data_IF_062089665201
#
_entry.id   IF_062089665201
#
_cell.length_a   1.000
_cell.length_b   1.000
_cell.length_c   1.000
_cell.angle_alpha   90.00
_cell.angle_beta   90.00
_cell.angle_gamma   90.00
#
_symmetry.space_group_name_H-M   'P 1'
#
loop_
_entity.id
_entity.type
_entity.pdbx_description
1 polymer ?
#
# COMPACT_ATOMS: atom_id res chain seq x y z
N UNK A 1 26.49 23.68 40.53
CA UNK A 1 26.86 22.27 39.97
C UNK A 1 25.63 22.06 39.55
N UNK A 2 25.16 22.56 38.18
CA UNK A 2 23.89 22.02 37.18
C UNK A 2 24.19 20.49 36.53
N UNK A 3 23.51 19.89 37.03
CA UNK A 3 23.44 18.95 36.20
C UNK A 3 22.32 19.13 35.11
N UNK A 4 23.02 19.21 33.92
CA UNK A 4 22.11 18.68 32.77
C UNK A 4 21.68 17.23 32.17
N UNK A 5 20.83 16.57 32.86
CA UNK A 5 20.12 15.99 32.40
C UNK A 5 19.98 16.30 31.06
N UNK A 6 20.61 15.93 30.10
CA UNK A 6 19.91 15.58 28.72
C UNK A 6 19.19 14.24 28.74
N UNK A 7 17.96 14.10 29.05
CA UNK A 7 17.18 13.00 28.69
C UNK A 7 17.33 13.42 26.80
N UNK A 8 18.16 12.14 26.06
CA UNK A 8 17.24 12.05 25.31
C UNK A 8 16.18 11.08 25.24
N UNK A 9 15.50 11.73 24.87
CA UNK A 9 13.99 11.07 24.54
C UNK A 9 14.33 10.04 23.10
N UNK A 10 13.97 9.02 23.41
CA UNK A 10 14.10 7.70 22.37
C UNK A 10 13.30 8.49 21.18
N UNK A 11 13.54 8.21 19.93
CA UNK A 11 13.40 8.64 18.86
C UNK A 11 12.00 7.56 18.72
N UNK A 12 11.28 8.44 19.15
CA UNK A 12 9.56 7.82 18.94
C UNK A 12 9.37 7.43 17.86
N UNK A 13 8.43 6.81 16.96
CA UNK A 13 8.01 6.61 15.89
C UNK A 13 7.48 7.65 15.77
N UNK A 14 7.41 8.32 14.84
CA UNK A 14 6.68 9.69 14.22
C UNK A 14 5.09 9.28 13.88
N UNK A 15 4.06 9.17 14.83
CA UNK A 15 2.64 8.96 14.21
C UNK A 15 1.80 9.61 14.18
N UNK A 16 1.37 9.68 13.03
CA UNK A 16 0.14 11.22 12.77
C UNK A 16 -1.08 10.56 12.27
N UNK A 17 -2.06 11.22 12.67
CA UNK A 17 -3.51 10.69 12.16
C UNK A 17 -3.98 11.59 10.99
N UNK A 18 -4.75 11.22 9.95
CA UNK A 18 -4.85 11.64 8.61
C UNK A 18 -6.46 11.26 8.27
N UNK A 19 -7.11 12.75 7.78
CA UNK A 19 -8.75 12.03 7.50
C UNK A 19 -9.09 12.71 5.99
N UNK A 20 -9.72 12.06 5.38
CA UNK A 20 -10.10 12.54 3.82
C UNK A 20 -9.33 13.01 3.36
N UNK A 21 -8.92 14.13 2.49
CA UNK A 21 -8.63 14.56 1.26
C UNK A 21 -6.69 14.61 2.14
N UNK A 22 -6.63 14.25 3.00
CA UNK A 22 -4.84 14.20 3.78
C UNK A 22 -4.41 13.53 3.53
N UNK A 23 -5.20 12.00 3.22
CA UNK A 23 -4.29 10.13 3.12
C UNK A 23 -3.98 10.25 1.52
N UNK A 24 -4.64 11.04 0.45
CA UNK A 24 -3.95 10.43 -0.55
C UNK A 24 -2.45 11.34 -1.15
N UNK A 25 -2.54 12.35 -0.46
CA UNK A 25 -1.32 13.41 -0.81
C UNK A 25 0.05 12.80 0.35
N UNK A 26 -0.28 11.67 0.91
CA UNK A 26 0.70 11.44 2.15
C UNK A 26 0.86 9.78 1.54
N UNK A 27 0.15 9.43 0.69
CA UNK A 27 0.56 7.93 0.01
C UNK A 27 1.16 7.96 -1.06
N UNK A 28 0.99 9.23 -1.89
CA UNK A 28 1.91 9.34 -2.87
C UNK A 28 3.26 9.90 -2.51
N UNK A 29 3.43 10.50 -1.43
CA UNK A 29 4.66 11.01 -1.16
C UNK A 29 5.17 9.83 -0.87
N UNK A 30 4.43 8.91 -0.13
CA UNK A 30 5.72 7.86 0.42
C UNK A 30 5.97 6.69 -1.02
N UNK A 31 5.13 6.62 -1.80
CA UNK A 31 5.87 6.60 -3.01
C UNK A 31 6.46 6.87 -3.95
N UNK A 32 6.69 8.23 -4.25
CA UNK A 32 7.96 9.02 -4.70
C UNK A 32 9.28 8.58 -3.92
N UNK A 33 9.01 8.71 -2.45
CA UNK A 33 10.61 8.61 -2.31
C UNK A 33 10.93 7.52 -1.74
N UNK A 34 9.98 5.94 -2.40
CA UNK A 34 10.13 4.56 -2.18
C UNK A 34 11.72 4.31 -3.33
N UNK A 35 12.47 3.45 -2.66
CA UNK A 35 13.55 2.86 -3.10
C UNK A 35 13.79 1.26 -3.31
N UNK A 36 13.03 1.07 -3.10
CA UNK A 36 13.12 -0.77 -3.36
C UNK A 36 12.00 -0.87 -3.00
N UNK A 37 10.88 -1.59 -2.22
CA UNK A 37 9.60 -2.11 -1.99
C UNK A 37 8.28 -1.08 -1.70
N UNK A 38 7.68 -1.42 -2.48
CA UNK A 38 5.93 -0.69 -2.24
C UNK A 38 5.09 -1.98 -2.19
N UNK A 39 4.19 -2.39 -0.78
CA UNK A 39 3.51 -3.16 -0.88
C UNK A 39 2.12 -2.45 -0.61
N UNK A 40 1.23 -2.59 -1.16
CA UNK A 40 -0.90 -2.67 -1.57
C UNK A 40 -1.44 -3.89 -1.14
N UNK A 41 -1.95 -3.69 0.60
CA UNK A 41 -3.54 -4.39 0.74
C UNK A 41 -4.07 -3.76 0.41
N UNK A 42 -5.36 -4.26 -0.10
CA UNK A 42 -6.56 -3.97 -0.57
C UNK A 42 -7.75 -4.56 0.07
N UNK A 43 -8.37 -4.19 0.84
CA UNK A 43 -9.56 -5.19 1.49
C UNK A 43 -10.53 -5.15 0.41
N UNK A 44 -10.89 -4.78 -0.44
CA UNK A 44 -11.94 -4.16 -2.09
C UNK A 44 -11.25 -3.53 -2.52
N UNK A 45 -11.45 -3.53 -3.70
CA UNK A 45 -11.52 -1.97 -5.26
C UNK A 45 -12.63 -0.92 -4.27
N UNK A 46 -13.39 -1.15 -3.37
CA UNK A 46 -14.00 0.18 -3.09
C UNK A 46 -13.66 1.23 -2.85
N UNK A 47 -14.25 2.68 -3.34
CA UNK A 47 -14.13 3.68 -2.65
C UNK A 47 -12.83 4.20 -1.71
N UNK A 48 -11.47 4.52 -1.99
CA UNK A 48 -10.63 4.77 -1.31
C UNK A 48 -9.47 5.42 -1.90
N UNK A 49 -8.70 5.97 -0.82
CA UNK A 49 -7.38 6.68 -1.05
C UNK A 49 -6.69 6.10 -2.57
N UNK A 50 -6.55 4.68 -2.89
CA UNK A 50 -6.26 4.27 -3.67
C UNK A 50 -6.62 4.68 -5.35
N UNK A 51 -7.60 5.13 -5.42
CA UNK A 51 -8.16 5.57 -6.73
C UNK A 51 -8.04 6.78 -7.53
N UNK A 52 -6.85 7.75 -6.17
CA UNK A 52 -6.20 8.55 -6.80
C UNK A 52 -5.33 8.68 -8.23
N UNK A 53 -5.71 9.33 -9.11
CA UNK A 53 -4.96 8.75 -10.71
C UNK A 53 -3.35 9.56 -10.59
N UNK A 54 -3.10 10.03 -9.42
CA UNK A 54 -1.78 10.28 -9.26
C UNK A 54 -0.92 9.32 -8.61
N UNK A 55 -1.67 8.60 -7.66
CA UNK A 55 -1.07 7.43 -6.94
C UNK A 55 -0.63 6.58 -8.20
N UNK A 56 -1.26 5.97 -9.13
CA UNK A 56 -1.48 5.32 -10.17
C UNK A 56 0.04 5.96 -11.05
N UNK A 57 0.29 7.48 -10.63
CA UNK A 57 1.45 8.05 -11.95
C UNK A 57 2.55 7.86 -10.78
N UNK A 58 2.72 7.90 -9.70
CA UNK A 58 3.64 7.54 -8.64
C UNK A 58 3.96 6.25 -8.78
N UNK A 59 3.19 4.91 -8.59
CA UNK A 59 3.63 3.46 -9.13
C UNK A 59 4.56 3.24 -10.47
N UNK A 60 3.99 3.93 -11.47
CA UNK A 60 4.34 4.25 -12.78
C UNK A 60 5.60 4.94 -12.42
N UNK A 61 6.10 5.47 -12.61
CA UNK A 61 7.53 5.98 -12.22
C UNK A 61 8.46 5.32 -11.35
N UNK A 62 7.91 4.80 -9.92
CA UNK A 62 8.53 3.43 -9.12
C UNK A 62 9.02 2.46 -10.21
N UNK A 63 7.94 1.86 -10.19
CA UNK A 63 7.90 0.44 -11.14
C UNK A 63 8.99 0.26 -12.39
N UNK A 64 9.40 1.78 -13.09
CA UNK A 64 10.16 2.11 -14.36
C UNK A 64 11.29 2.50 -13.50
N UNK A 65 12.21 2.92 -12.62
CA UNK A 65 13.19 3.52 -12.04
C UNK A 65 13.78 2.94 -11.78
N UNK A 66 13.52 1.27 -11.56
CA UNK A 66 14.94 0.16 -11.35
C UNK A 66 14.56 -1.03 -11.45
N UNK A 67 15.43 -2.09 -12.62
CA UNK A 67 14.98 -3.47 -12.20
C UNK A 67 14.30 -4.11 -10.97
N UNK A 68 15.21 -3.38 -9.45
CA UNK A 68 15.01 -4.00 -8.51
C UNK A 68 13.92 -3.47 -8.04
N UNK A 69 13.07 -2.34 -8.42
CA UNK A 69 12.16 -2.26 -7.95
C UNK A 69 10.70 -3.12 -7.76
N UNK A 70 10.41 -3.58 -6.26
CA UNK A 70 9.39 -4.63 -6.17
C UNK A 70 7.90 -3.93 -5.81
N UNK A 71 7.12 -4.24 -6.54
CA UNK A 71 5.59 -3.53 -6.08
C UNK A 71 4.84 -5.10 -6.03
N UNK A 72 3.88 -5.54 -4.97
CA UNK A 72 3.15 -6.10 -4.97
C UNK A 72 1.66 -5.47 -4.51
N UNK A 73 0.68 -5.92 -5.17
CA UNK A 73 -0.55 -5.39 -4.87
C UNK A 73 -1.25 -6.97 -4.75
N UNK A 74 -1.89 -6.83 -3.39
CA UNK A 74 -3.11 -7.84 -2.90
C UNK A 74 -4.10 -7.08 -2.65
N UNK A 75 -5.43 -8.16 -3.22
CA UNK A 75 -6.55 -7.82 -3.17
C UNK A 75 -6.99 -9.07 -2.01
N UNK A 76 -8.16 -8.95 -1.23
CA UNK A 76 -8.48 -9.54 -0.33
C UNK A 76 -10.04 -10.20 -0.94
N UNK A 77 -10.79 -9.38 -2.08
CA UNK A 77 -12.01 -9.75 -2.36
C UNK A 77 -12.13 -8.95 -4.03
N UNK A 78 -12.57 -9.84 -5.01
CA UNK A 78 -12.42 -9.44 -6.33
C UNK A 78 -13.89 -8.46 -6.95
N UNK A 79 -14.67 -9.23 -5.52
CA UNK A 79 -16.28 -8.93 -6.23
C UNK A 79 -16.48 -7.18 -6.98
N UNK A 80 -16.14 -6.47 -6.76
CA UNK A 80 -15.99 -5.49 -7.22
C UNK A 80 -15.05 -4.60 -8.50
N UNK A 81 -13.83 -5.21 -8.45
CA UNK A 81 -13.45 -4.95 -9.75
C UNK A 81 -14.11 -4.93 -10.98
N UNK A 82 -15.34 -6.67 -11.15
CA UNK A 82 -16.04 -6.04 -12.43
C UNK A 82 -16.57 -4.79 -12.72
N UNK A 83 -17.21 -4.80 -11.59
CA UNK A 83 -18.10 -3.43 -11.50
C UNK A 83 -17.93 -1.95 -11.61
N UNK A 84 -16.67 -1.74 -11.34
CA UNK A 84 -16.28 -0.50 -11.59
C UNK A 84 -14.37 -0.25 -12.15
N UNK A 85 -14.27 0.60 -13.53
CA UNK A 85 -12.60 0.63 -13.20
C UNK A 85 -12.04 1.30 -12.21
N UNK A 86 -10.71 1.03 -12.19
CA UNK A 86 -10.22 1.42 -10.84
C UNK A 86 -8.61 1.64 -11.36
N UNK A 87 -8.26 2.68 -11.33
CA UNK A 87 -6.97 3.29 -11.37
C UNK A 87 -5.48 2.16 -12.08
N UNK A 88 -5.81 1.49 -10.53
CA UNK A 88 -4.48 0.33 -10.48
C UNK A 88 -4.65 -0.62 -11.37
N UNK A 89 -5.84 -1.14 -12.09
CA UNK A 89 -6.54 -2.14 -13.08
C UNK A 89 -6.07 -1.56 -14.07
N UNK A 90 -5.98 -0.35 -14.30
CA UNK A 90 -5.72 0.36 -15.92
C UNK A 90 -4.14 -0.01 -15.84
N UNK A 91 -3.23 0.61 -14.77
CA UNK A 91 -1.91 0.96 -14.28
C UNK A 91 -1.42 -0.80 -14.68
N UNK A 92 -2.25 -1.51 -14.25
CA UNK A 92 -1.61 -2.96 -14.51
C UNK A 92 -2.05 -3.90 -15.24
N UNK A 93 -3.09 -3.52 -16.45
CA UNK A 93 -3.16 -3.81 -18.29
C UNK A 93 -1.47 -3.41 -19.02
N UNK A 94 -2.10 -1.35 -18.63
CA UNK A 94 -0.64 -1.12 -19.41
C UNK A 94 0.72 -1.32 -18.75
N UNK A 95 1.23 -1.93 -17.62
CA UNK A 95 2.68 -2.12 -17.34
C UNK A 95 2.11 -3.79 -16.66
N UNK A 96 2.08 -4.35 -17.58
CA UNK A 96 1.48 -5.75 -16.82
C UNK A 96 2.89 -7.08 -16.69
N UNK A 97 4.11 -6.43 -17.44
CA UNK A 97 5.05 -7.60 -17.42
C UNK A 97 5.74 -6.37 -15.76
N UNK A 98 5.43 -5.58 -15.59
CA UNK A 98 6.33 -4.43 -14.44
C UNK A 98 5.29 -5.07 -12.63
N UNK A 99 3.59 -4.96 -13.03
CA UNK A 99 3.09 -5.15 -12.01
C UNK A 99 1.84 -6.00 -12.00
N UNK A 100 1.74 -6.57 -10.75
CA UNK A 100 0.90 -8.21 -10.80
C UNK A 100 0.23 -8.02 -9.55
N UNK A 101 -1.17 -7.51 -9.95
CA UNK A 101 -2.99 -7.91 -8.82
C UNK A 101 -2.78 -9.49 -8.25
N UNK A 102 -2.33 -9.63 -7.11
CA UNK A 102 -3.31 -11.21 -7.07
C UNK A 102 -4.27 -11.39 -6.07
N UNK A 103 -5.19 -12.01 -5.58
CA UNK A 103 -5.56 -12.51 -4.71
C UNK A 103 -5.43 -13.11 -3.64
N UNK A 104 -5.54 -12.70 -2.66
CA UNK A 104 -5.49 -13.63 -1.31
C UNK A 104 -6.09 -14.99 -1.38
N UNK A 105 -5.44 -15.84 -0.39
CA UNK A 105 -6.48 -16.87 -0.24
C UNK A 105 -7.35 -16.35 0.85
N UNK A 106 -8.66 -17.42 0.75
CA UNK A 106 -9.81 -16.83 1.79
C UNK A 106 -9.35 -16.79 3.18
N UNK A 107 -8.37 -17.19 3.61
CA UNK A 107 -7.71 -17.80 5.09
C UNK A 107 -6.92 -16.38 5.34
N UNK A 108 -6.09 -16.09 4.24
CA UNK A 108 -5.19 -14.49 4.24
C UNK A 108 -6.03 -13.23 4.28
N UNK A 109 -7.81 -13.61 3.80
CA UNK A 109 -8.06 -12.22 3.64
C UNK A 109 -8.48 -11.22 5.10
N UNK A 110 -8.09 -10.36 4.51
CA UNK A 110 -8.32 -9.05 5.57
C UNK A 110 -8.85 -7.92 5.20
N UNK A 111 -9.89 -7.10 5.98
CA UNK A 111 -10.14 -5.99 6.08
C UNK A 111 -9.26 -4.85 6.37
N UNK A 112 -8.43 -4.72 6.04
CA UNK A 112 -7.19 -3.96 6.32
C UNK A 112 -6.98 -3.32 5.11
N UNK A 113 -6.15 -1.97 4.89
CA UNK A 113 -5.96 -1.46 3.55
C UNK A 113 -4.58 -0.91 3.97
N UNK A 114 -3.46 -1.29 3.99
CA UNK A 114 -2.53 -0.81 3.84
C UNK A 114 -1.30 -0.33 2.53
N UNK A 115 -0.34 0.74 3.14
CA UNK A 115 0.67 0.77 2.28
C UNK A 115 2.19 0.48 3.48
N UNK A 116 2.97 -0.17 2.89
CA UNK A 116 3.97 -0.08 2.89
C UNK A 116 5.34 -0.38 2.18
N UNK A 117 5.97 1.19 2.84
CA UNK A 117 6.78 1.29 1.88
C UNK A 117 8.54 0.86 2.78
N UNK A 118 9.54 0.14 2.08
CA UNK A 118 10.98 -0.31 2.20
C UNK A 118 11.00 -0.85 3.54
N UNK A 119 9.89 -1.07 3.85
CA UNK A 119 10.26 -2.04 4.89
C UNK A 119 10.04 -0.67 6.80
N UNK A 120 9.62 0.37 6.50
CA UNK A 120 10.39 1.62 6.96
C UNK A 120 9.09 2.29 7.54
N UNK A 121 8.16 2.59 6.17
CA UNK A 121 6.98 3.49 6.31
C UNK A 121 5.67 3.03 6.16
N UNK A 122 4.80 2.99 7.15
CA UNK A 122 3.00 2.28 6.63
C UNK A 122 2.34 3.23 7.17
N UNK A 123 1.28 3.03 6.37
CA UNK A 123 0.34 3.52 6.60
C UNK A 123 -0.55 2.60 6.31
N UNK A 124 -1.29 2.76 7.30
CA UNK A 124 -3.18 2.07 7.55
C UNK A 124 -4.41 2.85 7.56
N UNK A 125 -5.18 2.23 6.63
CA UNK A 125 -6.45 2.65 6.69
C UNK A 125 -7.19 2.16 7.13
N UNK A 126 -8.24 3.44 7.79
CA UNK A 126 -9.66 2.45 8.37
C UNK A 126 -10.95 3.12 7.72
N UNK A 127 -11.66 2.79 7.21
CA UNK A 127 -13.55 2.69 7.45
C UNK A 127 -13.94 3.19 8.18
N UNK A 128 -13.95 4.67 8.92
CA UNK A 128 -15.16 4.69 10.00
C UNK A 128 -16.36 4.79 9.79
N UNK A 129 -17.83 5.24 10.45
CA UNK A 129 -18.58 5.85 9.88
C UNK A 129 -18.79 6.72 9.22
N UNK A 130 -18.00 8.03 9.63
CA UNK A 130 -17.18 9.39 8.72
C UNK A 130 -16.43 9.60 7.59
N UNK A 131 -16.03 8.21 7.29
CA UNK A 131 -15.45 8.69 6.14
C UNK A 131 -13.98 7.51 6.21
N UNK A 132 -13.12 7.78 5.86
CA UNK A 132 -11.34 7.03 5.38
C UNK A 132 -10.73 7.98 6.78
N UNK A 133 -10.21 6.97 8.17
CA UNK A 133 -9.23 7.32 8.53
C UNK A 133 -7.63 6.78 8.40
N UNK A 134 -6.53 7.24 8.60
CA UNK A 134 -5.40 6.49 8.00
C UNK A 134 -4.38 6.99 9.15
N UNK A 135 -3.64 5.65 9.62
CA UNK A 135 -2.26 6.28 10.52
C UNK A 135 -1.22 6.18 9.77
N UNK A 136 -0.40 7.49 9.51
CA UNK A 136 0.93 7.27 9.06
C UNK A 136 2.01 7.41 10.12
N UNK A 137 2.98 6.52 10.01
CA UNK A 137 4.18 5.69 11.01
C UNK A 137 5.27 5.95 9.92
N UNK A 138 6.59 6.98 10.00
CA UNK A 138 7.15 7.06 9.73
C UNK A 138 8.38 6.18 11.25
N UNK A 139 9.36 5.74 10.14
CA UNK A 139 10.14 4.91 10.57
C UNK A 139 9.58 3.67 11.98
N UNK A 140 8.73 2.72 11.21
CA UNK A 140 7.83 1.70 11.90
C UNK A 140 8.72 0.73 11.81
N UNK A 141 9.64 0.87 11.97
CA UNK A 141 10.58 -0.57 12.63
C UNK A 141 10.60 -0.75 14.13
N UNK A 142 10.40 -2.25 14.27
CA UNK A 142 9.82 -3.49 13.39
C UNK A 142 8.60 -3.76 12.39
N UNK A 143 7.76 -3.04 12.55
CA UNK A 143 6.54 -3.54 12.62
C UNK A 143 6.37 -3.03 11.10
N UNK A 144 6.91 -2.20 10.10
CA UNK A 144 6.58 -2.22 8.70
C UNK A 144 7.49 -3.63 8.26
N UNK A 145 8.47 -4.35 8.80
CA UNK A 145 8.94 -5.15 8.11
C UNK A 145 8.57 -6.39 8.35
N UNK A 146 7.86 -6.63 9.55
CA UNK A 146 7.02 -7.53 10.54
C UNK A 146 5.74 -7.72 9.18
N UNK A 147 5.24 -6.85 8.78
CA UNK A 147 4.65 -6.59 7.75
C UNK A 147 4.33 -6.87 6.12
N UNK A 148 5.83 -6.72 6.23
CA UNK A 148 6.18 -6.61 4.94
C UNK A 148 6.43 -8.13 4.36
N UNK A 149 7.04 -8.88 5.28
CA UNK A 149 7.35 -10.17 5.70
C UNK A 149 5.91 -11.26 5.26
N UNK A 150 5.08 -10.67 6.15
CA UNK A 150 3.60 -10.91 6.47
C UNK A 150 3.13 -11.27 4.79
N UNK A 151 3.26 -10.08 4.09
CA UNK A 151 2.63 -10.01 2.92
C UNK A 151 3.22 -10.18 1.85
N UNK A 152 4.85 -10.79 1.85
CA UNK A 152 5.92 -11.29 0.89
C UNK A 152 4.87 -12.83 1.02
N UNK A 153 4.73 -13.61 1.97
CA UNK A 153 4.03 -14.44 2.73
C UNK A 153 3.25 -14.97 1.66
N UNK A 154 1.66 -13.72 1.84
CA UNK A 154 0.45 -14.35 0.93
C UNK A 154 0.91 -13.89 -0.55
N UNK A 155 1.87 -12.85 -0.46
CA UNK A 155 1.64 -12.67 -2.32
C UNK A 155 2.58 -14.13 -2.80
N UNK A 156 3.18 -15.07 -2.24
CA UNK A 156 3.62 -16.28 -2.69
C UNK A 156 2.60 -17.36 -2.70
N UNK A 157 1.69 -17.55 -2.28
CA UNK A 157 0.53 -18.26 -1.80
C UNK A 157 -0.89 -18.08 -2.85
N UNK A 158 -1.02 -15.98 -3.05
CA UNK A 158 -1.82 -15.87 -3.55
C UNK A 158 -2.21 -16.00 -5.04
N UNK A 159 -3.47 -15.89 -5.51
CA UNK A 159 -3.36 -16.14 -6.90
C UNK A 159 -4.02 -15.31 -7.67
N UNK A 160 -3.65 -15.40 -9.04
CA UNK A 160 -3.09 -14.42 -10.15
C UNK A 160 -5.67 -14.28 -9.94
N UNK A 161 -5.46 -13.44 -10.40
CA UNK A 161 -7.21 -13.01 -10.63
C UNK A 161 -7.22 -13.29 -12.17
N UNK A 162 -8.24 -13.98 -12.76
CA UNK A 162 -8.44 -14.75 -13.95
C UNK A 162 -9.12 -13.42 -14.83
N UNK A 163 -10.29 -12.64 -13.77
CA UNK A 163 -10.63 -11.62 -14.96
C UNK A 163 -10.35 -10.62 -14.83
N UNK A 164 -8.87 -10.14 -14.74
CA UNK A 164 -7.55 -9.18 -15.23
C UNK A 164 -7.39 -9.60 -16.37
N UNK A 165 -6.97 -10.93 -16.77
CA UNK A 165 -6.63 -11.57 -18.21
C UNK A 165 -8.34 -11.33 -19.21
N UNK A 166 -8.97 -11.50 -19.15
CA UNK A 166 -10.02 -11.22 -20.14
C UNK A 166 -10.80 -9.86 -20.11
N UNK A 167 -9.95 -8.49 -19.57
CA UNK A 167 -10.42 -7.38 -19.97
C UNK A 167 -8.91 -6.57 -20.86
N UNK A 168 -7.93 -7.67 -20.98
CA UNK A 168 -6.70 -7.42 -21.68
C UNK A 168 -6.96 -7.49 -23.00
N UNK A 169 -7.79 -8.47 -23.62
CA UNK A 169 -8.39 -9.14 -24.85
C UNK A 169 -9.79 -7.36 -25.73
#
# INVERSE_FOLDING_TARGET
MSHDDHQESPQGNQSQWLTGTGIAPVAIDMIQYAEREVFILVSNFMQGQFEDPQLSTALSVFVRASRYAQLCVLVSSTQRIIAAPHPLLHLQQRLSSLIQIRQVLPDDASDLDLLVVDQRHLLKLQLERHGQTAQHIQHAVPSAKQLSDRIIYWWQRAQPIPELRRLSL
#
